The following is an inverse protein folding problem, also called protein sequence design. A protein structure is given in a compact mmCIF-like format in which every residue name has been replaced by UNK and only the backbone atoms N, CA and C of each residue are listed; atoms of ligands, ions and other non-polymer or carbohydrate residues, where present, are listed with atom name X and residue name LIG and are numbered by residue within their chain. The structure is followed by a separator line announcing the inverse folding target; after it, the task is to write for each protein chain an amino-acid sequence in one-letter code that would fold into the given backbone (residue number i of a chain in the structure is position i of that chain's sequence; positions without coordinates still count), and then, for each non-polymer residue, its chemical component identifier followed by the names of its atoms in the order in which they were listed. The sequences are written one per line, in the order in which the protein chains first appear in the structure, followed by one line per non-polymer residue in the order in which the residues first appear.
data_IF_321785805384
#
_entry.id   IF_321785805384
#
_cell.length_a   1.000
_cell.length_b   1.000
_cell.length_c   1.000
_cell.angle_alpha   90.00
_cell.angle_beta   90.00
_cell.angle_gamma   90.00
#
_symmetry.space_group_name_H-M   'P 1'
#
loop_
_entity.id
_entity.type
_entity.pdbx_description
1 polymer ?
#
# COMPACT_ATOMS: atom_id res chain seq x y z
N UNK A 1 -7.32 3.72 26.96
CA UNK A 1 -8.54 2.66 26.02
C UNK A 1 -8.01 3.25 24.58
N UNK A 2 -7.43 2.18 24.15
CA UNK A 2 -6.95 2.35 22.96
C UNK A 2 -7.90 2.45 21.69
N UNK A 3 -8.78 2.40 21.39
CA UNK A 3 -10.20 2.66 21.10
C UNK A 3 -10.03 3.99 20.78
N UNK A 4 -10.23 4.36 21.71
CA UNK A 4 -10.52 6.31 21.65
C UNK A 4 -9.88 6.68 21.22
N UNK A 5 -8.11 6.52 21.87
CA UNK A 5 -7.30 7.08 21.01
C UNK A 5 -6.74 6.79 19.83
N UNK A 6 -7.21 5.69 19.24
CA UNK A 6 -7.29 5.31 18.13
C UNK A 6 -8.28 6.07 17.15
N UNK A 7 -9.42 6.19 16.88
CA UNK A 7 -10.31 7.30 16.69
C UNK A 7 -9.95 8.63 16.50
N UNK A 8 -9.63 9.20 17.98
CA UNK A 8 -8.83 10.42 18.33
C UNK A 8 -7.77 10.60 17.21
N UNK A 9 -6.67 9.64 16.84
CA UNK A 9 -5.80 9.82 16.21
C UNK A 9 -5.87 9.71 13.90
N UNK A 10 -6.99 8.77 14.06
CA UNK A 10 -7.45 8.59 12.90
C UNK A 10 -7.60 10.23 12.45
N UNK A 11 -9.32 10.78 12.89
CA UNK A 11 -9.54 12.20 13.23
C UNK A 11 -8.80 12.99 12.72
N UNK A 12 -7.87 12.81 13.74
CA UNK A 12 -6.80 14.16 13.54
C UNK A 12 -5.61 14.00 12.09
N UNK A 13 -5.80 12.72 11.62
CA UNK A 13 -4.92 12.38 10.21
C UNK A 13 -6.21 12.93 9.16
N UNK A 14 -7.41 12.87 9.12
CA UNK A 14 -8.34 13.75 8.20
C UNK A 14 -7.96 14.90 7.76
N UNK A 15 -7.18 15.12 6.38
CA UNK A 15 -6.59 16.03 5.78
C UNK A 15 -7.71 16.04 4.37
N UNK A 16 -7.65 17.13 3.78
CA UNK A 16 -8.51 17.60 2.49
C UNK A 16 -7.30 17.42 1.22
N UNK A 17 -7.75 17.24 0.23
CA UNK A 17 -7.32 16.60 -0.87
C UNK A 17 -7.33 17.53 -2.04
N UNK A 18 -6.50 18.36 -1.77
CA UNK A 18 -6.16 19.88 -2.47
C UNK A 18 -6.39 19.73 -4.22
N UNK A 19 -5.43 18.68 -4.73
CA UNK A 19 -5.63 18.07 -6.18
C UNK A 19 -7.01 18.24 -6.52
N UNK A 20 -7.65 16.82 -5.69
CA UNK A 20 -8.86 16.36 -6.16
C UNK A 20 -9.68 18.02 -6.33
N UNK A 21 -9.91 18.88 -5.42
CA UNK A 21 -10.80 20.08 -5.14
C UNK A 21 -10.71 20.37 -6.17
N UNK A 22 -9.12 20.85 -6.70
CA UNK A 22 -8.77 21.65 -7.88
C UNK A 22 -9.45 21.07 -9.49
N UNK A 23 -9.32 19.75 -9.41
CA UNK A 23 -9.73 19.21 -10.45
C UNK A 23 -11.07 18.60 -10.66
N UNK A 24 -11.61 18.32 -9.45
CA UNK A 24 -13.19 17.47 -9.98
C UNK A 24 -13.85 18.74 -8.95
N UNK A 25 -13.76 19.38 -8.38
CA UNK A 25 -14.34 20.49 -7.90
C UNK A 25 -15.37 19.71 -6.87
N UNK A 26 -14.80 18.38 -5.67
CA UNK A 26 -15.23 17.73 -5.12
C UNK A 26 -14.13 18.29 -3.61
N UNK A 27 -14.74 18.08 -2.67
CA UNK A 27 -14.06 18.07 -0.97
C UNK A 27 -14.01 16.29 -0.33
N UNK A 28 -12.88 16.11 -1.48
CA UNK A 28 -12.08 14.38 -0.64
C UNK A 28 -11.69 14.93 0.29
N UNK A 29 -11.34 13.65 1.52
CA UNK A 29 -10.31 13.88 2.63
C UNK A 29 -10.05 12.25 2.50
N UNK A 30 -8.61 12.40 2.89
CA UNK A 30 -7.74 11.25 3.22
C UNK A 30 -6.56 11.01 4.58
N UNK A 31 -7.06 9.58 5.02
CA UNK A 31 -6.22 9.81 6.57
C UNK A 31 -5.58 8.21 6.46
N UNK A 32 -4.98 7.97 4.88
CA UNK A 32 -3.89 7.15 4.84
C UNK A 32 -2.20 7.21 4.79
N UNK A 33 -1.99 8.45 4.81
CA UNK A 33 -0.33 8.89 5.06
C UNK A 33 -0.09 9.23 6.61
N UNK A 34 0.95 9.24 6.96
CA UNK A 34 0.96 9.39 8.24
C UNK A 34 1.38 11.19 8.46
N UNK A 35 0.87 11.73 8.85
CA UNK A 35 1.58 13.11 9.25
C UNK A 35 2.01 13.29 10.22
N UNK A 36 3.41 13.88 10.06
CA UNK A 36 4.38 14.59 11.43
C UNK A 36 3.64 14.94 12.44
N UNK A 37 2.64 15.92 12.50
CA UNK A 37 1.98 16.87 13.36
C UNK A 37 1.16 15.49 14.24
N UNK A 38 0.81 14.47 13.40
CA UNK A 38 -0.04 13.50 14.40
C UNK A 38 1.20 12.81 15.27
N UNK A 39 1.92 12.56 14.63
CA UNK A 39 2.85 11.31 15.36
C UNK A 39 3.22 11.66 17.08
N UNK A 40 2.69 12.21 17.72
CA UNK A 40 3.01 12.46 19.14
C UNK A 40 1.81 11.01 19.50
N UNK A 41 0.72 11.56 19.00
CA UNK A 41 -0.78 10.82 19.07
C UNK A 41 -0.70 9.16 19.02
N UNK A 42 -0.05 8.45 17.91
CA UNK A 42 0.26 7.30 17.61
C UNK A 42 1.13 6.76 18.34
N UNK A 43 2.61 7.95 18.69
CA UNK A 43 3.18 7.22 19.63
C UNK A 43 2.75 6.91 21.31
N UNK A 44 1.68 7.91 21.60
CA UNK A 44 1.20 7.64 22.46
C UNK A 44 0.11 6.30 22.46
N UNK A 45 -0.11 5.91 21.39
CA UNK A 45 -0.71 4.50 21.07
C UNK A 45 0.09 3.65 21.15
N UNK A 46 1.17 3.47 20.43
CA UNK A 46 2.08 2.62 20.44
C UNK A 46 2.54 2.31 22.23
N UNK A 47 3.29 3.71 22.71
CA UNK A 47 3.78 3.33 24.35
C UNK A 47 3.18 3.28 25.05
N UNK A 48 1.46 3.60 25.27
CA UNK A 48 0.76 3.47 26.25
C UNK A 48 0.03 1.90 26.55
N UNK A 49 -0.50 1.25 25.19
CA UNK A 49 -1.19 0.48 24.65
C UNK A 49 -0.54 -0.80 23.62
N UNK A 50 0.59 -0.56 23.76
CA UNK A 50 1.54 -1.77 23.05
C UNK A 50 1.34 -3.24 22.28
N UNK A 51 0.41 -3.57 22.70
CA UNK A 51 -0.43 -5.03 22.51
C UNK A 51 -1.52 -5.10 21.80
N UNK A 52 -2.09 -3.79 21.57
CA UNK A 52 -3.56 -3.88 21.60
C UNK A 52 -2.98 -3.72 20.14
N UNK A 53 -4.86 -4.66 19.62
CA UNK A 53 -4.48 -4.46 17.77
C UNK A 53 -4.59 -2.62 17.57
N UNK A 54 -5.14 -2.05 17.48
CA UNK A 54 -4.97 -0.95 17.52
C UNK A 54 -3.25 0.13 16.84
N UNK A 55 -2.94 -0.53 17.97
CA UNK A 55 -1.28 -0.06 18.27
C UNK A 55 -0.03 -0.55 17.16
N UNK A 56 -0.94 -1.80 16.08
CA UNK A 56 -0.26 -2.32 15.03
C UNK A 56 -0.01 -1.12 13.84
N UNK A 57 -1.39 -0.51 13.51
CA UNK A 57 -1.49 1.12 12.83
C UNK A 57 -0.32 1.97 13.30
N UNK A 58 -0.07 2.53 14.66
CA UNK A 58 0.78 3.34 14.94
C UNK A 58 2.29 2.77 14.75
N UNK A 59 2.60 1.38 14.72
CA UNK A 59 3.27 1.19 14.59
C UNK A 59 3.94 1.20 13.09
N UNK A 60 2.95 1.03 12.01
CA UNK A 60 3.33 1.21 10.69
C UNK A 60 3.69 2.79 10.61
N UNK A 61 2.48 4.08 11.10
CA UNK A 61 3.29 5.31 10.52
C UNK A 61 4.55 5.83 11.34
N UNK A 62 4.65 5.05 12.16
CA UNK A 62 6.40 5.47 12.83
C UNK A 62 7.39 4.95 12.58
N UNK A 63 6.92 3.52 11.52
CA UNK A 63 8.15 3.07 10.48
C UNK A 63 8.87 4.19 9.68
N UNK A 64 7.62 4.70 9.05
CA UNK A 64 7.70 5.09 7.78
C UNK A 64 8.28 7.04 8.25
N UNK A 65 8.34 7.09 9.23
CA UNK A 65 8.64 8.72 9.97
C UNK A 65 10.12 8.02 10.14
N UNK A 66 10.84 6.94 10.43
CA UNK A 66 11.97 6.13 11.16
C UNK A 66 12.95 6.30 9.52
N UNK A 67 12.12 5.27 8.74
CA UNK A 67 12.67 5.42 7.58
C UNK A 67 12.84 6.28 6.97
N UNK A 68 12.49 7.61 6.96
CA UNK A 68 12.07 9.23 6.50
C UNK A 68 13.82 9.88 7.19
N UNK A 69 13.49 9.35 8.45
CA UNK A 69 15.31 9.57 9.25
C UNK A 69 16.15 8.86 8.71
N UNK A 70 16.44 7.86 8.24
CA UNK A 70 17.33 7.02 7.37
C UNK A 70 17.80 6.30 8.66
N UNK A 71 16.75 5.82 9.37
CA UNK A 71 16.89 5.07 10.80
C UNK A 71 16.17 3.68 10.03
N UNK A 72 16.61 3.00 8.97
CA UNK A 72 16.18 2.12 8.47
C UNK A 72 16.15 0.66 9.34
N UNK A 73 16.95 0.21 10.18
CA UNK A 73 17.51 -0.63 10.85
C UNK A 73 15.70 -0.52 11.95
N UNK A 74 15.58 0.75 12.78
CA UNK A 74 14.54 0.77 13.73
C UNK A 74 13.19 0.77 13.14
N UNK A 75 12.79 1.12 11.89
CA UNK A 75 11.78 1.25 10.66
C UNK A 75 11.46 -0.19 10.43
N UNK A 76 12.86 -1.20 10.52
CA UNK A 76 12.25 -2.96 9.74
C UNK A 76 12.16 -3.67 11.21
N UNK A 77 12.74 -3.34 12.15
CA UNK A 77 12.48 -3.47 13.50
C UNK A 77 10.98 -3.48 13.97
N UNK A 78 10.49 -2.48 13.49
CA UNK A 78 9.18 -1.98 13.94
C UNK A 78 8.05 -3.09 12.93
N UNK A 79 8.39 -2.81 11.51
CA UNK A 79 8.01 -3.52 10.93
C UNK A 79 7.88 -5.40 11.03
N UNK A 80 8.70 -6.22 11.05
CA UNK A 80 8.65 -7.16 11.85
C UNK A 80 7.91 -7.45 13.36
N UNK A 81 8.12 -6.53 13.76
CA UNK A 81 6.77 -6.45 15.25
C UNK A 81 5.36 -6.28 14.67
N UNK A 82 4.86 -5.20 13.78
CA UNK A 82 3.88 -5.45 13.46
C UNK A 82 3.20 -6.51 12.94
N UNK A 83 4.36 -6.90 12.06
CA UNK A 83 3.76 -8.32 11.06
C UNK A 83 3.56 -9.41 11.64
N UNK A 84 4.33 -9.86 12.73
CA UNK A 84 4.18 -10.61 14.09
C UNK A 84 3.19 -10.40 14.35
N UNK A 85 2.64 -9.40 14.74
CA UNK A 85 0.86 -8.74 15.77
C UNK A 85 0.17 -8.67 15.34
N UNK A 86 0.41 -8.64 14.02
CA UNK A 86 -0.96 -9.07 12.74
C UNK A 86 -1.46 -10.75 12.75
N UNK A 87 -0.39 -11.71 12.31
CA UNK A 87 -0.29 -13.08 12.18
C UNK A 87 -1.02 -13.30 13.57
N UNK A 88 -0.65 -12.80 14.85
CA UNK A 88 -1.01 -13.06 16.52
C UNK A 88 -2.85 -12.75 15.98
N UNK A 89 -2.91 -12.23 15.86
CA UNK A 89 -4.52 -11.37 15.74
C UNK A 89 -5.12 -12.10 14.61
N UNK A 90 -4.65 -12.30 13.54
CA UNK A 90 -5.67 -13.41 12.70
C UNK A 90 -5.69 -14.88 13.07
N UNK A 91 -4.99 -15.38 13.48
CA UNK A 91 -5.00 -16.43 13.92
C UNK A 91 -6.28 -16.56 15.20
N UNK A 92 -6.07 -15.48 15.67
CA UNK A 92 -6.90 -15.60 17.12
C UNK A 92 -8.27 -15.34 16.46
N UNK A 93 -8.65 -14.17 15.57
CA UNK A 93 -9.58 -14.51 14.94
C UNK A 93 -10.31 -15.76 14.24
N UNK A 94 -9.05 -16.40 13.33
CA UNK A 94 -9.93 -17.60 12.80
C UNK A 94 -9.88 -18.74 14.02
N UNK A 95 -9.56 -18.93 15.34
CA UNK A 95 -9.94 -19.57 15.91
C UNK A 95 -11.35 -19.51 17.00
N UNK A 96 -11.58 -18.08 16.97
CA UNK A 96 -13.15 -18.04 17.55
C UNK A 96 -14.35 -18.07 16.26
N UNK A 97 -14.76 -19.32 17.08
CA UNK A 97 -16.29 -19.29 16.03
C UNK A 97 -17.61 -18.94 17.49
N UNK A 98 -18.46 -18.03 16.92
CA UNK A 98 -19.32 -17.35 17.83
C UNK A 98 -20.38 -18.51 18.04
N UNK A 99 -20.84 -18.63 19.21
CA UNK A 99 -21.80 -19.52 19.70
C UNK A 99 -23.39 -19.01 19.37
N UNK A 100 -24.53 -19.50 18.67
CA UNK A 100 -25.73 -19.08 18.81
C UNK A 100 -26.28 -17.95 19.19
N UNK A 101 -25.94 -18.21 20.49
CA UNK A 101 -26.43 -17.12 21.16
C UNK A 101 -25.61 -15.65 21.51
N UNK A 102 -24.51 -15.72 20.71
CA UNK A 102 -24.05 -14.33 20.49
C UNK A 102 -23.80 -14.00 19.72
N UNK A 103 -24.53 -14.61 18.26
CA UNK A 103 -24.82 -14.23 17.12
C UNK A 103 -26.03 -13.46 16.92
N UNK A 104 -26.75 -13.66 18.34
CA UNK A 104 -28.62 -13.00 18.64
C UNK A 104 -27.96 -11.76 20.03
N UNK A 105 -27.21 -11.67 20.33
CA UNK A 105 -26.47 -10.91 21.21
C UNK A 105 -24.74 -10.38 21.16
N UNK A 106 -24.66 -9.50 20.51
CA UNK A 106 -23.60 -8.94 20.18
C UNK A 106 -22.60 -8.41 21.33
N UNK A 107 -21.69 -8.86 21.58
CA UNK A 107 -21.31 -7.98 22.55
C UNK A 107 -20.34 -7.18 22.13
N UNK A 108 -20.13 -5.60 22.88
CA UNK A 108 -19.10 -4.92 22.06
C UNK A 108 -17.68 -5.43 21.41
N UNK A 109 -17.84 -5.00 20.56
CA UNK A 109 -16.30 -5.08 19.66
C UNK A 109 -14.73 -4.60 20.38
N UNK A 110 -14.04 -6.18 21.07
CA UNK A 110 -13.07 -5.80 21.49
C UNK A 110 -12.12 -4.83 21.51
N UNK A 111 -11.92 -4.47 20.13
CA UNK A 111 -11.25 -3.76 19.02
C UNK A 111 -11.72 -3.35 18.09
N UNK A 112 -11.18 -2.74 17.64
CA UNK A 112 -12.03 -1.50 16.55
C UNK A 112 -11.57 -2.01 15.41
N UNK A 113 -10.25 -2.88 15.13
CA UNK A 113 -9.35 -3.40 13.87
C UNK A 113 -10.12 -4.77 13.73
N UNK A 114 -10.54 -4.70 12.47
CA UNK A 114 -11.04 -5.73 11.53
C UNK A 114 -10.22 -6.53 11.05
N UNK A 115 -10.26 -8.11 10.26
CA UNK A 115 -9.25 -8.54 9.76
C UNK A 115 -9.16 -8.19 8.06
N UNK A 116 -10.01 -7.35 7.99
CA UNK A 116 -10.05 -6.39 6.83
C UNK A 116 -8.53 -5.76 7.13
N UNK A 117 -8.92 -4.62 7.86
CA UNK A 117 -8.01 -3.89 8.46
C UNK A 117 -6.63 -4.46 8.82
N UNK A 118 -6.44 -5.60 9.48
CA UNK A 118 -5.45 -6.31 9.14
C UNK A 118 -4.93 -6.65 8.10
N UNK A 119 -5.03 -7.01 7.23
CA UNK A 119 -4.69 -7.56 5.77
C UNK A 119 -3.94 -5.89 5.07
N UNK A 120 -5.36 -5.04 4.93
CA UNK A 120 -4.72 -3.72 4.51
C UNK A 120 -3.46 -3.29 5.39
N UNK A 121 -3.44 -3.35 6.85
CA UNK A 121 -1.95 -3.07 7.20
C UNK A 121 -0.93 -4.40 7.09
N UNK A 122 -1.09 -5.24 7.03
CA UNK A 122 0.02 -6.26 6.63
C UNK A 122 0.55 -5.62 4.89
N UNK A 123 -0.16 -5.75 4.67
CA UNK A 123 0.17 -4.92 3.11
C UNK A 123 0.92 -3.85 2.83
N UNK A 124 0.63 -2.59 3.80
CA UNK A 124 1.33 -1.38 4.08
C UNK A 124 2.94 -1.62 4.76
N UNK A 125 2.67 -2.62 5.48
CA UNK A 125 4.21 -2.91 6.14
C UNK A 125 4.94 -3.61 4.94
N UNK A 126 4.35 -4.98 4.45
CA UNK A 126 5.04 -5.57 3.64
C UNK A 126 5.59 -4.76 2.63
N UNK A 127 5.22 -3.35 2.21
CA UNK A 127 5.67 -2.95 1.10
C UNK A 127 6.57 -1.70 1.72
N UNK A 128 6.37 -1.48 2.97
CA UNK A 128 7.41 -0.65 3.15
C UNK A 128 8.61 -1.16 3.97
N UNK A 129 8.51 -2.64 3.82
CA UNK A 129 9.78 -3.53 3.99
C UNK A 129 10.28 -3.37 2.60
N UNK A 130 9.56 -3.91 1.59
CA UNK A 130 10.42 -3.67 -0.05
C UNK A 130 11.02 -2.83 0.05
N UNK A 131 10.77 -1.31 0.36
CA UNK A 131 11.23 0.24 0.27
C UNK A 131 12.60 0.18 0.79
N UNK A 132 12.54 -0.37 1.82
CA UNK A 132 14.01 -0.49 2.89
C UNK A 132 14.76 -1.42 3.00
N UNK A 133 14.34 -2.31 2.29
CA UNK A 133 15.45 -3.70 2.09
C UNK A 133 16.47 -3.03 1.46
N UNK A 134 17.48 -4.08 1.99
CA UNK A 134 19.10 -4.04 1.23
C UNK A 134 18.93 -3.33 -0.36
N UNK A 135 18.01 -4.38 -0.97
CA UNK A 135 18.33 -3.81 -2.73
C UNK A 135 18.06 -2.42 -2.74
N UNK A 136 17.28 -2.01 -1.91
CA UNK A 136 16.35 -0.38 -2.29
C UNK A 136 17.48 0.41 -1.75
N UNK A 137 18.15 0.18 -0.66
CA UNK A 137 18.74 1.16 0.65
C UNK A 137 20.30 1.14 -0.09
N UNK A 138 20.88 0.19 -0.93
CA UNK A 138 22.36 -0.45 -1.34
C UNK A 138 23.25 -0.43 0.14
N UNK A 139 24.29 -0.03 -0.50
CA UNK A 139 25.51 0.26 0.72
C UNK A 139 26.14 1.99 0.38
N UNK A 140 25.23 2.84 -0.47
CA UNK A 140 25.44 4.25 -0.68
C UNK A 140 24.99 4.90 0.35
N UNK A 141 25.26 6.12 0.91
CA UNK A 141 24.55 6.62 1.90
C UNK A 141 24.00 7.57 0.97
N UNK A 142 23.99 7.85 -0.02
CA UNK A 142 23.13 8.71 -0.77
C UNK A 142 21.66 8.36 -1.57
N UNK A 143 22.37 6.71 -1.55
CA UNK A 143 20.94 6.09 -2.06
C UNK A 143 19.61 5.82 -0.96
N UNK A 144 20.37 5.60 0.14
CA UNK A 144 19.74 5.61 1.46
C UNK A 144 18.87 6.76 1.66
N UNK A 145 19.95 8.33 1.86
CA UNK A 145 18.98 9.54 1.63
C UNK A 145 17.60 9.52 0.45
N UNK A 146 17.89 8.94 -0.63
CA UNK A 146 16.97 8.91 -1.66
C UNK A 146 15.85 8.46 -1.22
N UNK A 147 16.10 6.74 -0.82
CA UNK A 147 14.83 6.21 -0.37
C UNK A 147 13.97 6.93 0.86
N UNK A 148 14.81 7.54 1.54
CA UNK A 148 14.08 7.88 2.23
C UNK A 148 13.40 9.06 2.36
N UNK A 149 13.82 10.25 1.31
CA UNK A 149 12.87 10.91 0.51
C UNK A 149 11.43 11.08 0.05
N UNK A 150 11.74 9.63 -0.70
CA UNK A 150 10.55 8.68 -1.42
C UNK A 150 9.95 8.16 -0.26
N UNK A 151 10.20 7.30 0.73
CA UNK A 151 9.39 7.30 1.52
C UNK A 151 8.54 7.94 2.37
N UNK A 152 8.39 9.25 2.67
CA UNK A 152 8.22 10.07 2.82
C UNK A 152 7.27 10.92 2.04
N UNK A 153 7.52 11.03 0.80
CA UNK A 153 6.87 11.64 -0.22
C UNK A 153 5.55 11.42 0.28
N UNK A 154 4.04 12.71 0.31
CA UNK A 154 2.91 12.59 0.39
C UNK A 154 2.05 12.15 -0.83
N UNK A 155 1.83 11.43 -1.27
CA UNK A 155 0.83 11.26 -2.86
C UNK A 155 -0.06 11.91 -3.02
N UNK A 156 -1.16 12.53 -1.80
CA UNK A 156 -2.04 13.35 -2.29
C UNK A 156 -1.38 15.33 -1.91
N UNK A 157 -0.14 15.51 -1.93
CA UNK A 157 0.06 16.59 -1.82
C UNK A 157 0.24 17.16 -3.54
N UNK A 158 -0.04 18.59 -3.72
CA UNK A 158 0.03 19.13 -5.07
C UNK A 158 0.82 19.16 -5.81
N UNK A 159 2.39 19.20 -4.81
CA UNK A 159 3.63 18.92 -5.87
C UNK A 159 4.21 17.26 -5.84
N UNK A 160 3.74 16.45 -5.54
CA UNK A 160 3.85 14.87 -5.56
C UNK A 160 4.65 14.81 -6.48
N UNK A 161 4.07 15.41 -7.67
CA UNK A 161 4.29 14.84 -9.03
C UNK A 161 5.52 15.44 -9.20
N UNK A 162 6.08 16.88 -8.87
CA UNK A 162 7.49 17.94 -8.97
C UNK A 162 8.28 16.91 -8.34
N UNK A 163 7.91 16.60 -6.98
CA UNK A 163 8.93 16.07 -5.81
C UNK A 163 9.34 14.66 -6.80
N UNK A 164 8.64 13.87 -7.27
CA UNK A 164 8.84 12.49 -7.99
C UNK A 164 10.16 12.84 -9.29
N UNK A 165 9.68 13.77 -10.18
CA UNK A 165 10.77 14.44 -10.86
C UNK A 165 12.29 14.65 -10.52
N UNK A 166 12.25 15.38 -9.30
CA UNK A 166 13.32 16.13 -8.85
C UNK A 166 14.10 14.49 -8.44
N UNK A 167 12.94 13.86 -7.73
CA UNK A 167 13.54 12.61 -7.22
C UNK A 167 14.55 11.41 -8.48
N UNK A 168 13.85 11.53 -9.26
CA UNK A 168 14.03 10.55 -10.68
C UNK A 168 15.04 11.17 -11.56
N UNK A 169 15.49 12.39 -11.35
CA UNK A 169 16.37 13.52 -11.85
C UNK A 169 17.90 12.91 -10.98
N UNK A 170 17.48 12.82 -9.67
CA UNK A 170 18.91 12.93 -8.46
C UNK A 170 19.31 11.18 -8.87
N UNK A 171 18.35 10.27 -9.12
CA UNK A 171 18.42 9.10 -8.59
C UNK A 171 19.25 8.34 -9.81
N UNK A 172 19.16 9.26 -11.65
CA UNK A 172 19.62 8.34 -12.50
C UNK A 172 19.36 7.61 -13.16
N UNK A 173 19.47 6.91 -14.18
CA UNK A 173 19.42 5.00 -14.61
C UNK A 173 19.60 4.08 -13.69
N UNK A 174 20.67 4.06 -13.33
CA UNK A 174 21.60 2.97 -12.40
C UNK A 174 21.18 3.01 -11.15
N UNK A 175 20.14 4.07 -10.41
CA UNK A 175 19.80 3.89 -8.67
C UNK A 175 18.86 2.77 -8.86
N UNK A 176 19.08 1.98 -7.83
CA UNK A 176 17.98 0.79 -7.58
C UNK A 176 16.37 1.33 -7.08
N UNK A 177 16.03 2.51 -6.67
CA UNK A 177 14.77 3.12 -6.54
C UNK A 177 14.29 3.64 -8.00
N UNK A 178 14.87 3.78 -8.99
CA UNK A 178 14.09 4.29 -10.06
C UNK A 178 12.88 3.88 -10.52
N UNK A 179 12.87 2.13 -10.68
CA UNK A 179 11.78 1.26 -10.80
C UNK A 179 10.41 1.73 -10.24
N UNK A 180 11.32 2.66 -8.56
CA UNK A 180 10.01 2.59 -7.93
C UNK A 180 9.20 3.89 -7.90
N UNK A 181 9.72 4.83 -8.48
CA UNK A 181 9.70 6.28 -8.60
C UNK A 181 9.46 6.19 -9.86
N UNK A 182 9.81 5.65 -11.36
CA UNK A 182 8.73 5.58 -12.23
C UNK A 182 7.52 4.75 -12.08
N UNK A 183 7.31 4.01 -11.27
CA UNK A 183 6.01 3.46 -11.29
C UNK A 183 4.87 4.16 -10.14
N UNK A 184 5.57 4.99 -9.44
CA UNK A 184 4.80 6.10 -8.79
C UNK A 184 4.52 7.14 -9.58
N UNK A 185 5.08 7.79 -10.78
CA UNK A 185 4.53 8.52 -11.29
C UNK A 185 3.46 8.22 -12.86
N UNK A 186 3.58 6.62 -13.31
CA UNK A 186 2.86 6.23 -13.73
C UNK A 186 1.37 5.74 -13.52
N UNK A 187 1.49 5.61 -11.59
CA UNK A 187 0.23 5.42 -11.37
C UNK A 187 -0.65 6.99 -10.90
N UNK A 188 -0.03 8.02 -11.74
CA UNK A 188 -0.58 9.48 -11.26
C UNK A 188 -1.37 9.55 -12.84
N UNK A 189 -1.42 8.46 -13.94
CA UNK A 189 -1.71 8.68 -15.02
C UNK A 189 -3.42 8.87 -14.68
N UNK A 190 -4.06 9.63 -15.44
CA UNK A 190 -5.37 9.45 -15.28
C UNK A 190 -6.16 8.49 -16.44
N UNK A 191 -5.38 8.38 -17.49
CA UNK A 191 -5.83 7.93 -18.99
C UNK A 191 -5.87 6.52 -18.43
N UNK A 192 -6.63 5.62 -18.46
CA UNK A 192 -6.82 4.21 -17.76
C UNK A 192 -5.82 3.66 -18.64
N UNK A 193 -6.28 3.69 -20.17
CA UNK A 193 -5.37 2.87 -20.98
C UNK A 193 -4.16 3.00 -21.18
N UNK A 194 -3.76 4.58 -21.51
CA UNK A 194 -2.68 4.97 -21.17
C UNK A 194 -2.03 4.45 -19.99
N UNK A 195 -2.43 4.41 -18.86
CA UNK A 195 -2.01 3.99 -17.44
C UNK A 195 -1.46 2.08 -17.87
N UNK A 196 -2.33 1.90 -18.27
CA UNK A 196 -2.12 0.21 -18.61
C UNK A 196 -0.91 -0.08 -19.10
N UNK A 197 -0.60 0.52 -20.21
CA UNK A 197 0.44 0.56 -21.53
C UNK A 197 1.77 1.12 -20.93
N UNK A 198 1.77 1.70 -20.25
CA UNK A 198 3.26 2.34 -19.35
C UNK A 198 3.58 1.33 -18.92
N UNK A 199 2.50 0.60 -17.37
CA UNK A 199 2.96 0.11 -16.35
C UNK A 199 3.13 -1.22 -17.24
N UNK A 200 2.68 -1.71 -18.09
CA UNK A 200 3.37 -2.86 -19.11
C UNK A 200 4.95 -2.53 -19.33
N UNK A 201 5.05 -1.49 -20.00
CA UNK A 201 6.42 -1.22 -20.22
C UNK A 201 7.22 -1.04 -18.85
N UNK A 202 7.05 -0.37 -17.77
CA UNK A 202 8.08 -0.87 -16.47
C UNK A 202 8.21 -1.94 -16.63
N UNK A 203 6.68 -3.19 -16.08
CA UNK A 203 7.06 -4.55 -15.81
C UNK A 203 8.11 -5.31 -16.95
N UNK A 204 8.38 -4.52 -17.87
CA UNK A 204 9.35 -5.09 -19.11
C UNK A 204 11.03 -4.84 -18.87
N UNK A 205 10.65 -3.55 -18.77
CA UNK A 205 11.98 -2.57 -18.54
C UNK A 205 12.67 -2.96 -16.74
N UNK A 206 12.01 -3.09 -16.00
CA UNK A 206 12.09 -3.31 -14.84
C UNK A 206 12.28 -4.77 -14.10
N UNK A 207 12.19 -5.76 -14.88
CA UNK A 207 11.62 -7.03 -14.52
C UNK A 207 12.10 -8.01 -13.71
N UNK A 208 11.90 -8.35 -12.80
CA UNK A 208 12.24 -8.86 -11.27
C UNK A 208 13.14 -7.56 -10.49
N UNK A 209 12.63 -6.44 -11.06
CA UNK A 209 12.59 -5.37 -9.41
C UNK A 209 11.23 -5.57 -8.79
N UNK A 210 11.03 -4.41 -7.53
CA UNK A 210 10.13 -4.50 -6.32
C UNK A 210 9.35 -3.35 -7.57
N UNK A 211 9.67 -2.47 -7.95
CA UNK A 211 8.50 -1.67 -9.38
C UNK A 211 8.12 -2.37 -10.33
N UNK A 212 9.05 -2.90 -11.22
CA UNK A 212 8.57 -4.28 -12.21
C UNK A 212 7.74 -4.72 -11.60
N UNK A 213 7.97 -5.69 -10.62
CA UNK A 213 7.03 -6.68 -9.83
C UNK A 213 5.57 -5.62 -10.03
N UNK A 214 5.72 -4.58 -9.21
CA UNK A 214 4.71 -4.72 -8.48
C UNK A 214 3.75 -3.71 -10.09
N UNK A 215 4.29 -3.33 -11.02
CA UNK A 215 3.61 -2.96 -12.22
C UNK A 215 3.05 -3.52 -12.99
N UNK A 216 3.32 -5.03 -12.80
CA UNK A 216 3.30 -6.10 -13.48
C UNK A 216 1.28 -6.30 -12.97
N UNK A 217 1.43 -6.11 -11.53
CA UNK A 217 0.32 -6.58 -10.77
C UNK A 217 -0.81 -5.59 -11.34
N UNK A 218 -0.21 -4.08 -11.24
CA UNK A 218 -1.15 -2.80 -11.09
C UNK A 218 -1.55 -3.07 -12.64
N UNK A 219 -0.71 -3.68 -13.25
CA UNK A 219 -1.52 -3.31 -15.13
C UNK A 219 -2.39 -4.17 -15.25
N UNK A 220 -2.04 -6.02 -14.60
CA UNK A 220 -3.54 -6.93 -14.55
C UNK A 220 -4.72 -5.66 -13.84
N UNK A 221 -4.49 -5.71 -12.66
CA UNK A 221 -5.90 -4.54 -11.68
C UNK A 221 -6.32 -3.63 -12.82
N UNK A 222 -5.43 -2.48 -13.65
CA UNK A 222 -6.17 -1.36 -14.49
C UNK A 222 -7.07 -2.16 -15.73
N UNK A 223 -6.47 -3.11 -16.14
CA UNK A 223 -6.93 -4.11 -17.00
C UNK A 223 -8.47 -4.73 -16.36
N UNK A 224 -8.40 -4.82 -15.77
CA UNK A 224 -9.81 -4.87 -15.12
C UNK A 224 -10.99 -4.25 -15.09
N UNK A 225 -10.27 -2.64 -14.45
CA UNK A 225 -10.77 -1.57 -14.07
C UNK A 225 -11.66 -1.29 -15.70
N UNK A 226 -10.67 -1.43 -16.51
CA UNK A 226 -11.01 -0.91 -18.09
C UNK A 226 -12.21 -1.73 -18.87
N UNK A 227 -11.91 -3.67 -18.13
CA UNK A 227 -12.75 -4.21 -18.21
C UNK A 227 -14.32 -3.79 -17.84
N UNK A 228 -14.87 -3.63 -16.65
CA UNK A 228 -15.69 -3.42 -15.80
C UNK A 228 -16.34 -1.89 -16.01
N UNK A 229 -15.55 -0.84 -16.18
CA UNK A 229 -16.00 0.64 -16.25
C UNK A 229 -16.17 1.18 -17.57
N UNK A 230 -15.60 0.59 -18.32
CA UNK A 230 -15.31 1.57 -20.04
C UNK A 230 -16.52 0.63 -20.69
N UNK A 231 -16.98 1.63 -21.91
CA UNK A 231 -17.97 1.98 -22.82
C UNK A 231 -17.44 0.79 -23.46
N UNK A 232 -16.58 -0.72 -23.74
CA UNK A 232 -16.04 -1.26 -24.68
C UNK A 232 -17.59 -2.54 -25.47
N UNK A 233 -17.01 -2.63 -26.27
CA UNK A 233 -17.51 -3.95 -27.29
C UNK A 233 -16.98 -4.60 -26.61
N UNK A 234 -17.82 -6.09 -27.03
CA UNK A 234 -18.22 -7.05 -25.92
C UNK A 234 -16.89 -7.97 -26.62
N UNK A 235 -16.27 -7.81 -28.01
CA UNK A 235 -14.50 -8.36 -28.12
C UNK A 235 -14.14 -7.77 -27.44
N UNK A 236 -14.12 -6.36 -27.35
CA UNK A 236 -12.76 -5.69 -26.35
C UNK A 236 -13.12 -5.95 -24.77
N UNK A 237 -14.09 -6.53 -24.06
CA UNK A 237 -14.67 -6.51 -23.00
C UNK A 237 -14.09 -8.18 -23.12
N UNK A 238 -13.62 -8.75 -23.89
CA UNK A 238 -13.36 -10.40 -23.70
C UNK A 238 -12.23 -10.34 -23.68
N UNK A 239 -10.99 -9.44 -24.45
CA UNK A 239 -9.81 -9.13 -24.73
C UNK A 239 -9.27 -8.67 -23.38
N UNK A 240 -9.72 -7.68 -22.40
CA UNK A 240 -9.18 -7.31 -21.19
C UNK A 240 -9.30 -7.83 -19.99
N UNK A 241 -10.42 -8.92 -20.20
CA UNK A 241 -10.37 -9.90 -19.16
C UNK A 241 -9.70 -10.64 -19.34
N UNK A 242 -9.24 -11.21 -20.79
CA UNK A 242 -8.41 -12.99 -20.49
C UNK A 242 -6.93 -12.49 -20.79
N UNK A 243 -6.36 -11.20 -20.98
CA UNK A 243 -5.28 -10.55 -20.91
C UNK A 243 -5.26 -9.83 -18.86
N UNK A 244 -6.05 -9.60 -18.30
CA UNK A 244 -6.14 -9.34 -16.61
C UNK A 244 -6.24 -10.57 -16.34
N UNK A 245 -7.00 -11.91 -16.27
CA UNK A 245 -6.99 -13.26 -16.01
C UNK A 245 -5.43 -13.83 -15.87
N UNK A 246 -5.18 -13.85 -17.53
CA UNK A 246 -3.59 -14.27 -18.04
C UNK A 246 -2.55 -13.55 -17.13
N UNK A 247 -2.75 -12.55 -16.73
CA UNK A 247 -1.56 -11.46 -16.29
C UNK A 247 -1.53 -11.56 -14.58
N UNK A 248 -2.46 -11.81 -14.24
CA UNK A 248 -2.81 -12.49 -13.19
C UNK A 248 -2.59 -13.84 -12.45
N UNK A 249 -3.05 -14.41 -13.58
CA UNK A 249 -2.30 -15.74 -13.52
C UNK A 249 -0.62 -16.31 -13.47
N UNK A 250 0.21 -15.33 -14.39
CA UNK A 250 1.52 -15.80 -14.29
C UNK A 250 1.93 -14.68 -13.43
N UNK A 251 1.69 -13.78 -12.49
CA UNK A 251 2.04 -12.77 -11.57
C UNK A 251 1.95 -13.85 -10.33
N UNK A 252 1.37 -14.39 -9.95
CA UNK A 252 1.26 -15.42 -8.94
C UNK A 252 2.55 -16.60 -9.08
N UNK A 253 2.24 -16.99 -10.15
CA UNK A 253 3.32 -18.31 -10.55
C UNK A 253 4.59 -17.31 -10.37
N UNK A 254 4.96 -16.55 -10.88
CA UNK A 254 6.12 -16.11 -10.35
C UNK A 254 6.37 -15.22 -9.21
N UNK A 255 5.91 -14.67 -9.08
CA UNK A 255 6.28 -14.16 -7.72
C UNK A 255 5.00 -14.17 -6.10
N UNK A 256 5.33 -15.91 -6.29
CA UNK A 256 3.94 -16.58 -4.99
C UNK A 256 4.33 -16.13 -3.48
N UNK A 257 5.17 -15.47 -3.09
CA UNK A 257 5.63 -14.49 -1.71
C UNK A 257 5.57 -13.23 -1.89
N UNK A 258 5.40 -12.11 -3.22
CA UNK A 258 4.76 -10.71 -3.24
C UNK A 258 3.88 -10.52 -2.31
N UNK A 259 3.98 -9.57 -1.57
CA UNK A 259 2.84 -8.85 -0.69
C UNK A 259 1.38 -8.78 -1.56
N UNK A 260 1.56 -8.49 -2.89
CA UNK A 260 0.40 -8.19 -3.74
C UNK A 260 -0.26 -10.23 -4.48
N UNK A 261 0.44 -11.16 -4.11
CA UNK A 261 -0.35 -12.38 -4.13
C UNK A 261 -1.68 -12.48 -3.75
N UNK A 262 -1.70 -12.60 -2.64
CA UNK A 262 -2.89 -12.41 -1.86
C UNK A 262 -3.89 -11.92 -2.80
N UNK A 263 -3.77 -10.51 -3.31
CA UNK A 263 -5.12 -9.96 -3.40
C UNK A 263 -4.60 -10.25 -5.12
N UNK A 264 -4.12 -10.84 -5.38
CA UNK A 264 -3.67 -11.35 -7.11
C UNK A 264 -4.95 -12.57 -7.06
N UNK A 265 -4.71 -13.46 -6.15
CA UNK A 265 -5.62 -14.53 -5.93
C UNK A 265 -6.99 -14.12 -5.41
N UNK A 266 -7.71 -13.00 -4.38
CA UNK A 266 -8.79 -12.78 -4.20
C UNK A 266 -9.09 -11.95 -5.17
N UNK A 267 -8.53 -11.31 -6.48
CA UNK A 267 -9.29 -10.62 -7.42
C UNK A 267 -9.32 -11.44 -8.22
N UNK A 268 -8.56 -12.66 -8.97
CA UNK A 268 -8.84 -13.81 -9.52
C UNK A 268 -10.15 -14.77 -9.23
N UNK A 269 -10.67 -14.98 -8.09
CA UNK A 269 -11.48 -15.58 -7.55
C UNK A 269 -13.02 -15.35 -7.45
N UNK A 270 -12.80 -14.15 -7.74
CA UNK A 270 -14.11 -13.42 -8.08
C UNK A 270 -14.49 -13.12 -9.73
N UNK A 271 -13.84 -13.29 -10.27
CA UNK A 271 -13.74 -13.59 -11.61
C UNK A 271 -14.63 -14.34 -12.43
N UNK A 272 -15.87 -14.03 -13.67
CA UNK A 272 -16.15 -15.45 -14.39
C UNK A 272 -14.99 -16.28 -14.56
N UNK A 273 -15.51 -17.28 -15.12
CA UNK A 273 -14.80 -18.23 -15.49
C UNK A 273 -15.45 -18.77 -17.10
N UNK A 274 -14.33 -18.33 -18.30
CA UNK A 274 -14.39 -18.57 -19.37
C UNK A 274 -14.65 -20.21 -19.41
#
# INVERSE_FOLDING_TARGET
MPIALYYKAMLSELTPELNVLVEKEILHFYDDYPQKENLPIWHRLFSDFPDSPESIEARWRRAIHLAGMEEFTHANEMVDQGLKMIEKQLEKSAGSSLTEAEQIIRKPAKTVITDYDLKRLKRKFQYLQSLISPANIGTDKSVGRLTAQFIVLNPHDIYYKKQLDYLLEQAGPNNPLTDNIVLAQTLLISDVIQRAEQLGKIAKNFAGSDGGIQARFEQASVKLTIWKEQQLSDGEKEKYLAEAQSGLKIFIKENPNCYLSEMAQEKLSVLPSN
#
